data_IF_311427786723
#
_entry.id   IF_311427786723
#
_cell.length_a   1.000
_cell.length_b   1.000
_cell.length_c   1.000
_cell.angle_alpha   90.00
_cell.angle_beta   90.00
_cell.angle_gamma   90.00
#
_symmetry.space_group_name_H-M   'P 1'
#
loop_
_entity.id
_entity.type
_entity.pdbx_description
1 polymer ?
#
# COMPACT_ATOMS: atom_id res chain seq x y z
N UNK A 1 -23.85 24.37 -1.95
CA UNK A 1 -23.38 24.03 -1.36
C UNK A 1 -22.12 23.03 -1.46
N UNK A 2 -21.43 22.66 -2.10
CA UNK A 2 -20.38 21.69 -2.85
C UNK A 2 -19.45 21.33 -1.61
N UNK A 3 -20.18 19.89 -1.17
CA UNK A 3 -19.36 19.26 -0.19
C UNK A 3 -17.97 18.96 -0.41
N UNK A 4 -17.06 19.98 -0.29
CA UNK A 4 -15.63 19.33 -0.23
C UNK A 4 -15.30 18.29 0.27
N UNK A 5 -15.72 17.14 -0.77
CA UNK A 5 -15.09 15.62 -0.07
C UNK A 5 -13.13 15.56 0.48
N UNK A 6 -13.11 15.42 1.46
CA UNK A 6 -11.83 15.03 1.81
C UNK A 6 -10.92 14.16 1.31
N UNK A 7 -9.77 14.65 1.09
CA UNK A 7 -9.26 13.56 0.17
C UNK A 7 -8.68 12.59 0.59
N UNK A 8 -9.06 11.23 -0.29
CA UNK A 8 -8.25 10.15 0.33
C UNK A 8 -7.12 9.82 0.35
N UNK A 9 -6.35 9.24 2.00
CA UNK A 9 -5.52 8.84 1.88
C UNK A 9 -4.65 7.70 1.94
N UNK A 10 -3.62 7.43 1.21
CA UNK A 10 -3.59 6.04 0.55
C UNK A 10 -1.76 5.65 1.14
N UNK A 11 -1.27 4.99 1.77
CA UNK A 11 -0.15 4.15 1.89
C UNK A 11 0.29 2.92 1.23
N UNK A 12 0.89 3.01 0.84
CA UNK A 12 1.67 1.46 0.39
C UNK A 12 3.01 0.81 0.54
N UNK A 13 1.89 -0.44 1.02
CA UNK A 13 3.49 -1.91 1.70
C UNK A 13 4.10 -2.21 0.67
N UNK A 14 5.20 -2.55 0.48
CA UNK A 14 5.92 -2.97 -1.04
C UNK A 14 6.76 -4.18 -0.34
N UNK A 15 7.30 -4.94 -1.33
CA UNK A 15 8.02 -6.49 -0.76
C UNK A 15 9.02 -5.51 -0.74
N UNK A 16 10.27 -5.93 0.32
CA UNK A 16 11.24 -5.16 0.47
C UNK A 16 12.36 -5.50 -0.19
N UNK A 17 12.53 -7.11 -0.74
CA UNK A 17 13.43 -7.63 -1.77
C UNK A 17 13.32 -7.12 -2.70
N UNK A 18 12.01 -6.83 -3.85
CA UNK A 18 11.75 -5.88 -4.56
C UNK A 18 12.27 -4.67 -4.54
N UNK A 19 12.45 -4.42 -2.92
CA UNK A 19 12.39 -2.81 -3.31
C UNK A 19 14.18 -2.66 -3.61
N UNK A 20 14.78 -3.32 -3.02
CA UNK A 20 16.57 -2.72 -3.83
C UNK A 20 16.42 -2.73 -5.09
N UNK A 21 15.68 -3.71 -6.11
CA UNK A 21 15.94 -3.30 -7.39
C UNK A 21 14.80 -2.47 -7.94
N UNK A 22 13.78 -2.06 -7.44
CA UNK A 22 12.64 -1.37 -7.93
C UNK A 22 12.56 0.00 -7.10
N UNK A 23 12.49 1.61 -7.97
CA UNK A 23 12.35 2.66 -6.90
C UNK A 23 10.52 2.56 -6.63
N UNK A 24 9.97 2.06 -7.26
CA UNK A 24 8.45 1.90 -7.22
C UNK A 24 7.66 2.93 -8.58
N UNK A 25 8.66 2.84 -9.59
CA UNK A 25 8.04 3.92 -10.53
C UNK A 25 6.77 3.39 -10.81
N UNK A 26 6.57 2.07 -11.65
CA UNK A 26 5.37 1.77 -12.06
C UNK A 26 3.52 1.87 -11.12
N UNK A 27 4.10 1.84 -9.37
CA UNK A 27 3.25 2.10 -8.53
C UNK A 27 3.26 3.64 -8.60
N UNK A 28 3.63 4.46 -8.73
CA UNK A 28 3.57 5.95 -8.56
C UNK A 28 3.11 6.27 -10.02
N UNK A 29 3.22 5.95 -11.10
CA UNK A 29 2.95 6.42 -12.28
C UNK A 29 1.20 5.65 -12.50
N UNK A 30 1.18 4.60 -11.64
CA UNK A 30 -0.08 4.27 -11.75
C UNK A 30 -1.35 4.92 -10.75
N UNK A 31 -0.79 5.41 -9.58
CA UNK A 31 -1.08 6.76 -8.52
C UNK A 31 -1.57 7.37 -9.40
N UNK A 32 -0.28 8.22 -10.03
CA UNK A 32 -0.46 9.93 -10.02
C UNK A 32 -1.75 10.26 -11.75
N UNK A 33 -1.34 8.69 -12.46
CA UNK A 33 -2.70 9.17 -13.78
C UNK A 33 -3.80 8.13 -13.64
N UNK A 34 -4.12 7.62 -12.16
CA UNK A 34 -5.10 7.27 -11.93
C UNK A 34 -5.50 5.48 -12.85
N UNK A 35 -4.38 4.88 -12.83
CA UNK A 35 -4.59 3.16 -13.17
C UNK A 35 -4.91 2.53 -12.44
N UNK A 36 -5.19 1.15 -12.92
CA UNK A 36 -4.91 0.04 -12.50
C UNK A 36 -6.01 -0.39 -11.30
N UNK A 37 -4.95 -0.40 -9.84
CA UNK A 37 -5.72 -0.26 -8.35
C UNK A 37 -5.79 1.24 -8.09
N UNK A 38 -5.58 2.30 -8.94
CA UNK A 38 -5.88 3.57 -8.70
C UNK A 38 -7.66 3.95 -8.82
N UNK A 39 -7.88 3.76 -10.21
CA UNK A 39 -8.99 4.15 -10.84
C UNK A 39 -9.85 4.59 -10.07
N UNK A 40 -10.65 3.74 -9.32
CA UNK A 40 -11.99 4.93 -8.29
C UNK A 40 -11.49 5.50 -7.39
N UNK A 41 -9.92 6.21 -7.23
CA UNK A 41 -9.60 7.15 -6.16
C UNK A 41 -9.57 8.58 -6.99
N UNK A 42 -10.46 9.70 -6.85
CA UNK A 42 -10.14 11.12 -7.13
C UNK A 42 -9.09 11.92 -7.29
N UNK A 43 -9.11 12.71 -8.17
CA UNK A 43 -7.96 13.36 -7.83
C UNK A 43 -7.33 14.53 -7.33
N UNK A 44 -8.19 13.79 -5.94
CA UNK A 44 -7.95 14.94 -4.39
C UNK A 44 -6.92 13.67 -3.82
N UNK A 45 -6.91 12.59 -4.43
CA UNK A 45 -6.15 11.70 -3.24
C UNK A 45 -4.83 11.72 -3.40
N UNK A 46 -4.04 11.15 -1.81
CA UNK A 46 -3.10 11.66 -1.81
C UNK A 46 -2.01 10.16 -1.32
N UNK A 47 -1.12 10.15 -2.25
CA UNK A 47 0.01 9.03 -1.41
C UNK A 47 0.48 9.81 0.07
N UNK A 48 0.27 9.39 1.16
CA UNK A 48 0.76 9.63 2.06
C UNK A 48 2.21 8.97 2.85
N UNK A 49 1.98 7.55 2.09
CA UNK A 49 3.33 6.71 2.71
C UNK A 49 3.85 5.72 1.37
N UNK A 50 4.57 5.20 1.66
CA UNK A 50 5.47 4.70 0.31
C UNK A 50 6.30 3.51 1.13
N UNK A 51 6.63 2.38 1.72
CA UNK A 51 7.63 1.46 2.49
C UNK A 51 7.23 0.30 2.57
N UNK A 52 8.31 -0.16 3.07
CA UNK A 52 8.48 -1.58 2.62
C UNK A 52 7.97 -2.61 4.23
N UNK A 53 7.83 -4.06 3.64
CA UNK A 53 7.43 -4.90 4.48
C UNK A 53 8.56 -5.22 5.48
N UNK A 54 10.16 -4.89 5.13
CA UNK A 54 11.37 -5.23 5.97
C UNK A 54 11.49 -6.51 5.78
N UNK A 55 11.32 -7.24 5.40
CA UNK A 55 12.20 -8.12 5.36
C UNK A 55 11.33 -9.73 6.00
N UNK A 56 10.27 -9.54 6.77
CA UNK A 56 9.49 -10.34 7.42
C UNK A 56 9.86 -10.64 9.02
N UNK A 57 8.77 -11.26 9.57
CA UNK A 57 8.39 -11.70 11.01
C UNK A 57 6.69 -10.10 11.02
N UNK A 58 6.59 -9.61 10.29
CA UNK A 58 5.60 -8.40 9.94
C UNK A 58 5.85 -7.60 11.23
N UNK A 59 6.82 -7.25 12.47
CA UNK A 59 7.19 -6.18 13.05
C UNK A 59 7.39 -5.02 12.71
N UNK A 60 7.90 -4.86 11.80
CA UNK A 60 7.91 -3.55 10.89
C UNK A 60 7.36 -3.12 10.63
N UNK A 61 6.20 -3.58 9.68
CA UNK A 61 5.02 -3.28 9.25
C UNK A 61 3.80 -2.60 10.85
N UNK A 62 3.88 -3.83 11.59
CA UNK A 62 3.18 -3.00 12.64
C UNK A 62 3.60 -1.69 13.26
N UNK A 63 5.01 -2.12 13.54
CA UNK A 63 5.57 -0.26 14.23
C UNK A 63 5.34 0.88 13.35
N UNK A 64 5.34 0.50 11.35
CA UNK A 64 5.17 1.53 10.34
C UNK A 64 3.83 2.16 10.82
N UNK A 65 2.36 0.75 10.88
CA UNK A 65 0.91 1.15 11.00
C UNK A 65 0.66 1.82 12.34
N UNK A 66 1.63 1.61 13.44
CA UNK A 66 1.22 2.38 14.33
C UNK A 66 1.74 3.68 14.38
N UNK A 67 2.71 4.13 13.89
CA UNK A 67 3.69 5.60 13.18
C UNK A 67 2.30 6.24 12.45
N UNK A 68 1.95 5.38 11.68
CA UNK A 68 1.03 5.85 10.21
C UNK A 68 -0.16 6.38 10.83
N UNK A 69 -0.98 5.49 11.23
CA UNK A 69 -2.24 5.94 12.19
C UNK A 69 -2.51 7.55 12.54
N UNK A 70 -1.30 7.95 13.19
CA UNK A 70 -1.51 9.28 13.58
C UNK A 70 -1.48 10.17 12.52
N UNK A 71 -1.59 9.71 11.20
CA UNK A 71 -2.25 10.52 9.95
C UNK A 71 -3.62 10.26 9.75
N UNK A 72 -3.98 9.64 9.74
CA UNK A 72 -5.44 8.76 9.69
C UNK A 72 -5.69 8.58 8.28
N UNK A 73 -4.30 7.19 7.56
CA UNK A 73 -4.86 7.05 6.77
C UNK A 73 -6.13 6.02 6.61
N UNK A 74 -6.80 6.04 4.83
CA UNK A 74 -8.07 5.84 4.47
C UNK A 74 -7.81 4.45 4.59
N UNK A 75 -6.78 4.37 3.46
CA UNK A 75 -6.58 2.54 2.56
C UNK A 75 -4.87 2.45 2.79
N UNK A 76 -4.49 1.19 2.84
CA UNK A 76 -3.94 1.00 3.09
C UNK A 76 -3.22 -0.65 1.34
N UNK A 77 -2.53 0.25 0.30
CA UNK A 77 -2.41 -1.06 -0.78
C UNK A 77 -1.15 -2.02 -0.87
N UNK A 78 -1.14 -3.10 -0.32
CA UNK A 78 -0.25 -4.37 -0.84
C UNK A 78 0.08 -4.22 -2.09
N UNK A 79 1.50 -3.71 -2.79
CA UNK A 79 1.79 -3.63 -3.71
C UNK A 79 1.59 -4.88 -4.76
N UNK A 80 1.36 -4.74 -6.07
CA UNK A 80 1.66 -6.54 -6.63
C UNK A 80 2.40 -6.66 -6.48
N UNK A 81 3.89 -6.46 -6.73
CA UNK A 81 5.02 -7.18 -6.18
C UNK A 81 5.11 -8.49 -4.88
N UNK A 82 4.14 -8.01 -4.40
CA UNK A 82 4.22 -8.75 -2.92
C UNK A 82 2.80 -10.08 -3.35
N UNK A 83 2.25 -9.88 -4.65
CA UNK A 83 1.15 -10.88 -4.76
C UNK A 83 1.05 -11.97 -5.67
N UNK A 84 2.14 -11.18 -7.07
CA UNK A 84 3.04 -12.19 -7.92
C UNK A 84 3.17 -13.54 -7.91
N UNK A 85 2.44 -14.35 -8.06
CA UNK A 85 3.39 -15.94 -7.99
C UNK A 85 4.46 -16.17 -9.29
N UNK A 86 4.62 -15.70 -10.17
CA UNK A 86 5.47 -16.49 -11.40
C UNK A 86 6.63 -15.14 -11.37
N UNK A 87 6.54 -14.32 -10.61
CA UNK A 87 7.79 -13.58 -11.36
C UNK A 87 8.60 -12.97 -10.18
N UNK A 88 8.29 -13.64 -8.74
CA UNK A 88 8.78 -13.32 -7.39
C UNK A 88 8.48 -14.68 -6.65
N UNK A 89 8.96 -15.38 -5.57
CA UNK A 89 8.45 -16.25 -4.47
C UNK A 89 7.67 -15.67 -3.99
N UNK A 90 6.39 -16.03 -3.87
CA UNK A 90 4.96 -15.49 -2.94
C UNK A 90 5.38 -15.62 -1.38
N UNK A 91 4.62 -14.30 -1.52
CA UNK A 91 4.99 -13.32 0.12
C UNK A 91 4.72 -14.65 1.17
N UNK A 92 5.66 -14.99 2.41
CA UNK A 92 5.32 -15.90 3.05
C UNK A 92 4.10 -15.11 3.80
N UNK A 93 4.20 -14.16 3.97
CA UNK A 93 3.69 -13.39 5.30
C UNK A 93 2.22 -12.86 4.85
N UNK A 94 2.11 -12.80 4.07
CA UNK A 94 0.67 -11.92 3.44
C UNK A 94 -0.31 -11.75 3.90
N UNK A 95 -0.26 -12.90 4.08
CA UNK A 95 -1.76 -13.09 5.13
C UNK A 95 -1.84 -12.70 6.44
N UNK A 96 -0.17 -12.79 7.12
CA UNK A 96 -0.35 -12.21 8.53
C UNK A 96 -0.69 -10.04 8.56
N UNK A 97 0.15 -9.93 7.38
CA UNK A 97 0.48 -8.31 6.63
C UNK A 97 -0.96 -7.90 6.59
N UNK A 98 -1.43 -8.47 5.65
CA UNK A 98 -3.32 -8.10 5.44
C UNK A 98 -3.64 -8.32 6.64
N UNK A 99 -3.66 -8.88 7.48
CA UNK A 99 -4.69 -9.39 8.96
C UNK A 99 -4.17 -7.92 10.13
N UNK A 100 -2.90 -7.83 10.49
CA UNK A 100 -2.40 -6.57 10.88
C UNK A 100 -3.01 -5.26 10.49
N UNK A 101 -3.20 -4.79 9.01
CA UNK A 101 -3.96 -3.80 8.86
C UNK A 101 -4.87 -4.05 9.40
N UNK A 102 -6.07 -4.88 8.71
CA UNK A 102 -7.12 -4.98 9.37
C UNK A 102 -7.48 -5.01 10.39
N UNK A 103 -6.60 -5.37 11.54
CA UNK A 103 -6.73 -5.40 13.22
C UNK A 103 -6.69 -3.70 12.99
N UNK A 104 -5.61 -3.29 12.75
CA UNK A 104 -5.55 -1.89 12.88
C UNK A 104 -6.61 -1.19 12.22
N UNK A 105 -7.70 -1.44 11.96
CA UNK A 105 -8.80 -0.66 11.46
C UNK A 105 -8.89 0.16 10.12
N UNK A 106 -7.88 -0.16 9.22
CA UNK A 106 -7.20 0.30 7.69
C UNK A 106 -8.40 -0.75 6.83
N UNK A 107 -8.81 0.06 5.84
CA UNK A 107 -9.37 -0.72 4.51
C UNK A 107 -7.87 -0.87 4.01
N UNK A 108 -7.82 -2.43 3.47
CA UNK A 108 -6.67 -2.88 2.33
C UNK A 108 -7.28 -3.05 0.87
N UNK A 109 -6.26 -2.43 0.39
CA UNK A 109 -6.47 -2.71 -1.38
C UNK A 109 -5.30 -3.47 -1.72
N UNK A 110 -5.85 -4.75 -2.06
CA UNK A 110 -4.52 -5.56 -3.21
C UNK A 110 -3.98 -5.26 -4.25
N UNK A 111 -3.16 -4.47 -4.34
CA UNK A 111 -2.81 -4.00 -6.18
C UNK A 111 -2.43 -2.76 -6.05
N UNK A 112 -1.33 -2.26 -7.39
CA UNK A 112 -1.08 -1.05 -7.27
C UNK A 112 -1.35 -0.52 -8.94
N UNK A 113 -0.15 -1.39 -9.78
CA UNK A 113 0.22 -0.86 -10.91
C UNK A 113 -0.17 -2.58 -12.04
N UNK A 114 -0.21 -3.91 -11.97
CA UNK A 114 -0.73 -4.89 -12.26
C UNK A 114 -2.16 -5.21 -11.24
#
# INVERSE_FOLDING_TARGET
MTEETKPIKIAVIRCDIVSEACPGVGCFKAFNERKSYFKEYDEKAQMIAFFTCGGCSGRRVYRLLKALKKHNPDVVHLSSCMLMEDSYPRCPNIDTIRKTIQDAGIKVVEGTHH
#
